data_IF_249478462730
#
_entry.id   IF_249478462730
#
_cell.length_a   1.000
_cell.length_b   1.000
_cell.length_c   1.000
_cell.angle_alpha   90.00
_cell.angle_beta   90.00
_cell.angle_gamma   90.00
#
_symmetry.space_group_name_H-M   'P 1'
#
loop_
_entity.id
_entity.type
_entity.pdbx_description
1 polymer ?
#
# COMPACT_ATOMS: atom_id res chain seq x y z
N UNK A 1 1.72 7.77 37.65
CA UNK A 1 1.93 6.43 37.42
C UNK A 1 1.96 6.50 35.77
N UNK A 2 3.23 5.62 35.13
CA UNK A 2 3.20 5.30 33.62
C UNK A 2 3.01 4.03 33.62
N UNK A 3 1.92 3.68 33.09
CA UNK A 3 2.08 2.11 32.55
C UNK A 3 2.62 2.23 30.91
N UNK A 4 2.83 0.66 31.55
CA UNK A 4 3.69 0.42 29.50
C UNK A 4 2.47 -0.11 28.85
N UNK A 5 2.98 0.22 28.03
CA UNK A 5 2.41 -0.41 26.34
C UNK A 5 1.56 -1.89 26.58
N UNK A 6 2.40 -3.06 27.26
CA UNK A 6 1.67 -4.22 27.74
C UNK A 6 1.12 -4.19 28.75
N UNK A 7 1.19 -3.29 29.54
CA UNK A 7 -0.14 -2.88 30.68
C UNK A 7 -1.40 -2.40 30.24
N UNK A 8 -1.27 -1.83 29.34
CA UNK A 8 -2.83 -0.84 28.44
C UNK A 8 -3.03 -2.23 27.74
N UNK A 9 -2.24 -3.31 26.95
CA UNK A 9 -2.62 -3.98 26.04
C UNK A 9 -3.90 -5.26 27.43
N UNK A 10 -2.95 -5.64 28.27
CA UNK A 10 -3.85 -6.18 28.79
C UNK A 10 -4.72 -5.90 30.08
N UNK A 11 -4.94 -4.60 30.12
CA UNK A 11 -5.96 -4.39 30.64
C UNK A 11 -7.54 -4.11 29.63
N UNK A 12 -7.12 -3.59 28.11
CA UNK A 12 -7.89 -3.79 27.14
C UNK A 12 -8.47 -5.42 27.08
N UNK A 13 -7.29 -6.16 26.85
CA UNK A 13 -7.91 -7.77 26.80
C UNK A 13 -8.64 -8.13 28.16
N UNK A 14 -8.46 -7.54 29.12
CA UNK A 14 -8.88 -8.09 30.26
C UNK A 14 -10.87 -7.72 30.21
N UNK A 15 -10.79 -6.47 29.62
CA UNK A 15 -12.29 -5.92 29.48
C UNK A 15 -13.38 -6.91 27.89
N UNK A 16 -12.37 -7.21 27.32
CA UNK A 16 -13.25 -7.93 26.30
C UNK A 16 -13.92 -9.47 27.25
N UNK A 17 -13.53 -9.72 28.63
CA UNK A 17 -13.83 -10.67 29.09
C UNK A 17 -15.42 -10.28 29.93
N UNK A 18 -15.13 -8.97 30.40
CA UNK A 18 -16.28 -8.46 31.12
C UNK A 18 -17.58 -8.55 30.43
N UNK A 19 -18.53 -8.85 31.09
CA UNK A 19 -19.77 -9.04 30.56
C UNK A 19 -20.77 -7.61 30.53
N UNK A 20 -19.70 -6.80 31.32
CA UNK A 20 -20.61 -5.32 31.22
C UNK A 20 -19.63 -4.82 30.89
N UNK A 21 -18.98 -4.58 30.02
CA UNK A 21 -18.21 -3.60 29.37
C UNK A 21 -18.90 -2.51 28.16
N UNK A 22 -18.74 -1.10 28.21
CA UNK A 22 -19.67 0.01 27.39
C UNK A 22 -18.52 -0.15 26.41
N UNK A 23 -17.48 -0.64 25.97
CA UNK A 23 -16.61 -0.37 25.18
C UNK A 23 -16.62 -1.77 23.92
N UNK A 24 -16.87 -1.58 23.32
CA UNK A 24 -17.76 -2.59 22.14
C UNK A 24 -15.72 -3.18 21.21
N UNK A 25 -16.32 -4.55 21.18
CA UNK A 25 -14.92 -5.17 20.70
C UNK A 25 -13.93 -4.53 19.54
N UNK A 26 -15.24 -4.06 18.67
CA UNK A 26 -14.47 -3.08 17.84
C UNK A 26 -13.47 -1.81 17.67
N UNK A 27 -14.26 -1.14 19.25
CA UNK A 27 -13.25 0.51 19.49
C UNK A 27 -11.89 -0.69 20.23
N UNK A 28 -12.39 -1.92 20.94
CA UNK A 28 -11.03 -2.18 21.26
C UNK A 28 -9.89 -2.73 20.27
N UNK A 29 -9.92 -3.39 19.22
CA UNK A 29 -9.55 -3.31 18.28
C UNK A 29 -8.55 -2.24 17.51
N UNK A 30 -9.58 -1.38 17.42
CA UNK A 30 -8.71 0.40 16.69
C UNK A 30 -7.90 0.49 17.55
N UNK A 31 -7.96 0.90 19.55
CA UNK A 31 -6.83 0.80 20.34
C UNK A 31 -5.90 -0.07 20.17
N UNK A 32 -5.91 -1.20 20.11
CA UNK A 32 -4.63 -1.76 19.95
C UNK A 32 -3.94 -1.57 18.87
N UNK A 33 -4.74 -1.50 17.69
CA UNK A 33 -4.07 -0.96 16.33
C UNK A 33 -3.26 0.28 16.77
N UNK A 34 -3.84 1.15 17.24
CA UNK A 34 -3.09 2.68 17.42
C UNK A 34 -1.86 2.14 18.38
N UNK A 35 -2.19 1.32 19.54
CA UNK A 35 -1.12 1.01 20.18
C UNK A 35 0.43 0.48 19.54
N UNK A 36 0.28 -0.52 18.78
CA UNK A 36 0.21 -1.41 17.93
C UNK A 36 1.61 -0.57 16.66
N UNK A 37 0.66 1.12 15.60
CA UNK A 37 0.88 1.25 14.57
C UNK A 37 2.36 2.27 14.81
N UNK A 38 2.70 2.88 15.89
CA UNK A 38 3.93 3.23 16.57
C UNK A 38 5.08 2.99 16.22
N UNK A 39 5.04 1.57 16.00
CA UNK A 39 6.28 0.93 16.10
C UNK A 39 6.48 0.33 14.82
N UNK A 40 5.63 0.13 13.95
CA UNK A 40 5.34 -0.68 12.76
C UNK A 40 6.38 -0.21 11.73
N UNK A 41 7.18 0.16 10.83
CA UNK A 41 7.93 0.32 9.64
C UNK A 41 6.88 0.17 8.36
N UNK A 42 7.33 1.47 7.42
CA UNK A 42 6.73 1.59 6.08
C UNK A 42 6.83 0.19 5.56
N UNK A 43 8.12 -0.28 5.07
CA UNK A 43 8.30 -1.85 4.50
C UNK A 43 7.09 -2.96 5.43
N UNK A 44 6.83 -2.65 6.67
CA UNK A 44 5.88 -3.97 7.34
C UNK A 44 4.19 -3.40 6.92
N UNK A 45 4.34 -2.25 6.01
CA UNK A 45 2.63 -2.36 5.52
C UNK A 45 2.39 -2.08 3.75
N UNK A 46 3.47 -1.26 3.67
CA UNK A 46 3.82 -0.98 1.87
C UNK A 46 2.84 -2.24 1.02
N UNK A 47 2.29 -1.68 0.14
CA UNK A 47 2.41 -2.87 -1.00
C UNK A 47 3.37 -2.80 -2.08
N UNK A 48 3.95 -3.89 -1.98
CA UNK A 48 5.39 -4.46 -2.58
C UNK A 48 5.65 -4.39 -4.11
N UNK A 49 6.84 -3.49 -4.45
CA UNK A 49 6.66 -3.24 -6.05
C UNK A 49 6.03 -4.26 -7.48
N UNK A 50 6.50 -5.99 -6.81
CA UNK A 50 5.89 -6.71 -7.74
C UNK A 50 3.81 -6.86 -7.91
N UNK A 51 3.30 -6.10 -6.85
CA UNK A 51 2.06 -5.70 -6.99
C UNK A 51 2.03 -4.61 -7.28
N UNK A 52 2.51 -3.42 -7.88
CA UNK A 52 2.53 -2.01 -7.86
C UNK A 52 2.20 -2.56 -9.43
N UNK A 53 0.55 -1.83 -10.07
CA UNK A 53 0.94 -1.39 -11.14
C UNK A 53 1.28 -0.14 -11.77
N UNK A 54 2.12 0.12 -12.47
CA UNK A 54 2.52 1.47 -12.85
C UNK A 54 2.25 2.07 -14.37
N UNK A 55 1.95 2.89 -14.80
CA UNK A 55 1.58 3.30 -16.13
C UNK A 55 2.78 4.48 -16.75
N UNK A 56 2.70 3.96 -18.57
CA UNK A 56 3.74 5.02 -18.60
C UNK A 56 3.23 6.34 -19.40
N UNK A 57 3.75 7.22 -19.23
CA UNK A 57 3.80 8.81 -19.21
C UNK A 57 3.08 8.47 -21.07
N UNK A 58 3.58 8.53 -21.41
CA UNK A 58 3.60 7.84 -22.95
C UNK A 58 2.21 6.86 -23.78
N UNK A 59 1.89 6.54 -22.75
CA UNK A 59 0.67 5.46 -23.17
C UNK A 59 -0.60 6.23 -22.92
N UNK A 60 -1.14 6.17 -24.33
CA UNK A 60 -2.62 6.41 -24.60
C UNK A 60 -3.80 6.18 -23.67
N UNK A 61 -4.54 7.14 -23.60
CA UNK A 61 -5.90 6.88 -22.85
C UNK A 61 -6.90 6.51 -23.39
N UNK A 62 -7.08 5.08 -23.88
CA UNK A 62 -7.98 4.77 -24.46
C UNK A 62 -8.88 3.65 -24.14
N UNK A 63 -9.81 2.88 -24.51
CA UNK A 63 -10.40 1.78 -24.24
C UNK A 63 -9.45 0.86 -23.82
N UNK A 64 -8.51 0.60 -24.10
CA UNK A 64 -7.37 -0.33 -23.69
C UNK A 64 -6.88 -0.40 -22.02
N UNK A 65 -6.17 0.82 -21.96
CA UNK A 65 -5.73 1.24 -20.94
C UNK A 65 -6.74 1.73 -19.62
N UNK A 66 -8.02 2.12 -19.88
CA UNK A 66 -9.08 2.63 -18.98
C UNK A 66 -9.87 1.08 -18.68
N UNK A 67 -9.90 0.15 -19.55
CA UNK A 67 -10.28 -1.23 -18.61
C UNK A 67 -9.06 -1.93 -18.33
N UNK A 68 -8.15 -1.50 -18.54
CA UNK A 68 -6.69 -2.03 -17.19
C UNK A 68 -7.01 -1.40 -16.40
N UNK A 69 -7.16 -0.27 -16.38
CA UNK A 69 -7.22 0.31 -14.66
C UNK A 69 -8.14 0.12 -13.99
N UNK A 70 -9.57 0.15 -14.56
CA UNK A 70 -10.83 -0.37 -13.95
C UNK A 70 -10.64 -1.37 -13.52
N UNK A 71 -10.13 -2.53 -14.14
CA UNK A 71 -9.62 -3.64 -13.84
C UNK A 71 -8.93 -4.22 -12.84
N UNK A 72 -7.78 -3.22 -12.44
CA UNK A 72 -6.83 -3.38 -11.34
C UNK A 72 -7.88 -3.21 -10.29
N UNK A 73 -8.59 -1.91 -9.59
CA UNK A 73 -9.04 -1.79 -8.98
C UNK A 73 -8.61 -0.69 -7.43
N UNK A 74 -7.91 -0.18 -8.77
CA UNK A 74 -7.15 1.21 -8.01
C UNK A 74 -7.45 2.24 -8.74
N UNK A 75 -7.35 3.20 -7.55
CA UNK A 75 -7.85 4.45 -7.84
C UNK A 75 -6.41 5.40 -8.13
N UNK A 76 -5.47 5.02 -8.36
CA UNK A 76 -4.00 6.25 -8.07
C UNK A 76 -2.71 4.80 -8.63
N UNK A 77 -2.41 5.66 -9.59
CA UNK A 77 -0.86 4.73 -10.58
C UNK A 77 -0.03 5.55 -10.41
N UNK A 78 0.94 5.43 -9.81
CA UNK A 78 2.22 5.90 -10.07
C UNK A 78 2.42 5.70 -11.69
N UNK A 79 3.25 7.20 -11.95
CA UNK A 79 3.76 7.56 -13.75
C UNK A 79 5.39 7.29 -13.63
N UNK A 80 5.29 6.67 -14.61
CA UNK A 80 6.43 6.27 -15.07
C UNK A 80 7.25 6.76 -16.37
N UNK A 81 8.23 7.60 -16.56
CA UNK A 81 8.81 8.31 -17.47
C UNK A 81 9.04 6.87 -18.55
N UNK A 82 9.75 6.20 -18.44
CA UNK A 82 10.41 4.92 -19.03
C UNK A 82 10.06 3.30 -18.15
N UNK A 83 9.40 2.15 -18.84
CA UNK A 83 9.43 1.09 -18.15
C UNK A 83 10.97 0.46 -18.15
N UNK A 84 12.07 0.81 -18.60
CA UNK A 84 13.09 0.13 -17.64
C UNK A 84 13.62 0.86 -16.38
N UNK A 85 13.20 1.64 -15.81
CA UNK A 85 14.28 2.79 -14.66
C UNK A 85 12.96 3.31 -13.46
N UNK A 86 12.10 2.22 -13.71
CA UNK A 86 11.15 3.24 -12.75
C UNK A 86 11.13 4.69 -12.53
N UNK A 87 11.80 5.46 -13.11
CA UNK A 87 11.76 7.12 -13.06
C UNK A 87 9.86 7.91 -12.85
N UNK A 88 9.83 7.82 -11.31
CA UNK A 88 8.85 8.59 -11.39
C UNK A 88 8.58 9.84 -11.82
N UNK A 89 7.34 10.62 -12.93
CA UNK A 89 6.85 12.01 -12.87
C UNK A 89 5.88 11.96 -13.04
N UNK A 90 4.94 11.01 -12.29
CA UNK A 90 3.67 11.81 -11.52
C UNK A 90 2.55 10.66 -10.76
N UNK A 91 1.49 11.14 -10.61
CA UNK A 91 0.53 10.27 -10.33
C UNK A 91 -0.62 10.44 -11.32
N UNK A 92 -1.54 9.17 -11.82
CA UNK A 92 -2.33 9.12 -12.14
C UNK A 92 -3.29 8.72 -11.52
N UNK A 93 -4.66 9.95 -11.42
CA UNK A 93 -5.85 9.70 -10.70
C UNK A 93 -7.10 8.96 -11.76
N UNK A 94 -7.48 7.79 -10.84
CA UNK A 94 -8.56 6.80 -12.31
C UNK A 94 -9.67 8.31 -12.13
N UNK A 95 -10.12 9.02 -11.51
CA UNK A 95 -11.39 10.32 -11.39
C UNK A 95 -10.58 11.04 -12.51
N UNK A 96 -9.75 11.32 -13.01
CA UNK A 96 -9.54 12.70 -13.89
C UNK A 96 -9.25 12.03 -15.20
N UNK A 97 -9.62 10.73 -15.20
CA UNK A 97 -10.33 9.97 -16.86
C UNK A 97 -11.14 10.12 -16.58
N UNK A 98 -12.38 10.21 -16.17
CA UNK A 98 -13.51 10.48 -16.29
C UNK A 98 -14.13 11.31 -17.16
N UNK A 99 -14.71 11.22 -18.43
CA UNK A 99 -15.45 12.09 -19.37
C UNK A 99 -14.37 12.52 -20.31
N UNK A 100 -13.12 12.05 -20.51
CA UNK A 100 -12.21 12.12 -21.71
C UNK A 100 -13.02 11.67 -22.88
N UNK A 101 -12.97 12.36 -23.69
CA UNK A 101 -13.17 12.36 -24.74
C UNK A 101 -12.06 12.32 -26.00
N UNK A 102 -11.34 12.56 -26.06
CA UNK A 102 -10.23 12.88 -27.28
C UNK A 102 -8.51 11.74 -26.68
N UNK A 103 -7.98 11.18 -27.47
CA UNK A 103 -6.83 10.35 -27.34
C UNK A 103 -6.03 11.28 -26.60
N UNK A 104 -5.82 11.24 -25.53
CA UNK A 104 -4.88 11.89 -24.88
C UNK A 104 -3.80 11.32 -24.35
N UNK A 105 -2.24 11.67 -24.01
CA UNK A 105 -1.18 10.90 -23.38
C UNK A 105 -1.63 10.79 -21.82
N UNK A 106 -1.00 10.32 -20.97
CA UNK A 106 -1.33 9.80 -19.85
C UNK A 106 -0.58 11.29 -18.87
N UNK A 107 0.73 11.07 -19.64
CA UNK A 107 1.65 12.95 -18.96
C UNK A 107 0.54 14.17 -19.08
N UNK A 108 -0.48 14.01 -20.14
CA UNK A 108 -1.13 15.29 -20.26
C UNK A 108 -2.46 15.46 -19.17
N UNK A 109 -2.47 14.71 -18.51
CA UNK A 109 -3.77 14.00 -17.39
C UNK A 109 -3.42 14.17 -16.20
N UNK A 110 -2.20 13.18 -15.92
CA UNK A 110 -1.62 12.84 -14.85
C UNK A 110 -1.35 13.96 -13.79
N UNK A 111 -1.28 14.13 -12.73
CA UNK A 111 -0.48 15.22 -11.38
C UNK A 111 1.01 14.89 -11.47
N UNK A 112 1.59 16.17 -11.78
CA UNK A 112 2.91 15.93 -12.10
C UNK A 112 3.82 15.78 -10.50
N UNK A 113 2.76 15.72 -9.45
CA UNK A 113 3.67 15.85 -8.46
C UNK A 113 4.00 14.45 -8.08
N UNK A 114 5.49 13.49 -7.38
CA UNK A 114 5.66 12.34 -6.39
C UNK A 114 6.11 13.09 -5.65
N UNK A 115 5.63 12.12 -4.39
CA UNK A 115 5.87 12.11 -3.43
C UNK A 115 6.68 10.73 -2.66
N UNK A 116 7.70 10.68 -1.99
CA UNK A 116 8.76 9.91 -1.79
C UNK A 116 8.80 9.92 -0.06
N UNK A 117 8.59 8.39 0.54
CA UNK A 117 9.05 8.16 1.53
C UNK A 117 10.22 6.79 1.50
N UNK A 118 10.81 6.73 3.09
CA UNK A 118 11.89 5.72 3.33
C UNK A 118 10.99 4.54 3.83
N UNK A 119 11.64 2.93 3.36
CA UNK A 119 11.03 2.06 3.56
C UNK A 119 11.34 1.67 5.27
N UNK A 120 12.29 2.40 6.24
CA UNK A 120 12.34 2.50 7.82
C UNK A 120 11.72 3.47 8.42
N UNK A 121 11.15 4.31 7.56
CA UNK A 121 10.43 5.20 8.34
C UNK A 121 9.17 4.66 9.22
N UNK A 122 8.53 5.62 10.62
CA UNK A 122 7.49 5.11 11.06
C UNK A 122 6.31 5.18 10.42
N UNK A 123 5.39 4.42 10.61
CA UNK A 123 4.43 4.73 9.72
C UNK A 123 3.42 5.70 10.73
N UNK A 124 3.75 6.33 12.42
CA UNK A 124 3.45 7.49 12.38
C UNK A 124 3.88 8.85 11.94
N UNK A 125 5.12 8.51 11.09
CA UNK A 125 5.60 9.80 10.15
C UNK A 125 5.30 9.20 9.14
N UNK A 126 4.52 8.68 8.02
CA UNK A 126 4.03 8.66 7.09
C UNK A 126 2.80 9.26 7.18
N UNK A 127 1.63 8.45 8.29
CA UNK A 127 0.76 9.26 8.48
C UNK A 127 0.75 10.63 8.40
N UNK A 128 1.56 11.39 9.12
CA UNK A 128 1.78 12.89 9.17
C UNK A 128 2.20 13.73 8.05
N UNK A 129 2.86 12.26 7.17
CA UNK A 129 3.12 12.76 5.99
C UNK A 129 2.07 13.22 4.56
N UNK A 130 1.44 11.90 5.39
CA UNK A 130 -0.32 11.85 4.35
C UNK A 130 -1.38 13.55 4.33
N UNK A 131 -1.06 13.76 6.29
CA UNK A 131 -2.30 14.44 6.43
C UNK A 131 -1.47 16.14 6.13
N UNK A 132 0.16 16.50 5.86
CA UNK A 132 0.50 17.73 5.46
C UNK A 132 0.41 17.78 4.49
N UNK A 133 0.40 16.49 3.46
CA UNK A 133 0.56 16.88 1.93
C UNK A 133 -0.49 16.82 1.35
N UNK A 134 -1.47 15.96 1.98
CA UNK A 134 -2.70 15.78 0.98
C UNK A 134 -2.59 15.03 -0.03
N UNK A 135 -1.19 14.14 -0.04
CA UNK A 135 -1.53 13.60 -1.12
C UNK A 135 -1.24 11.84 -0.65
N UNK A 136 -2.04 10.98 -1.19
CA UNK A 136 -2.68 9.81 -0.81
C UNK A 136 -2.29 8.17 -1.24
N UNK A 137 -1.02 9.11 -1.87
CA UNK A 137 -0.14 7.76 -2.40
C UNK A 137 1.52 8.12 -2.00
N UNK A 138 2.55 7.25 -1.50
CA UNK A 138 4.06 7.79 -1.41
C UNK A 138 4.52 6.72 -2.44
N UNK A 139 5.70 7.00 -3.38
CA UNK A 139 6.84 5.67 -3.63
C UNK A 139 7.52 5.77 -2.51
N UNK A 140 7.79 4.58 -2.21
CA UNK A 140 8.94 4.12 -1.27
C UNK A 140 10.15 3.40 -1.66
N UNK A 141 10.58 3.77 -1.11
CA UNK A 141 12.87 3.82 -1.59
C UNK A 141 13.53 3.02 -0.66
N UNK A 142 14.43 2.53 -0.56
CA UNK A 142 15.09 2.10 0.56
C UNK A 142 16.27 2.45 0.09
N UNK A 143 17.18 2.16 1.44
CA UNK A 143 18.64 3.00 1.70
C UNK A 143 19.68 2.71 0.15
N UNK A 144 19.35 2.46 -1.11
CA UNK A 144 19.77 2.47 -2.21
C UNK A 144 19.40 3.36 -3.30
N UNK A 145 18.04 4.64 -2.87
CA UNK A 145 17.18 4.87 -3.72
C UNK A 145 16.58 4.26 -4.59
N UNK A 146 16.41 2.47 -4.87
CA UNK A 146 15.76 1.41 -5.44
C UNK A 146 14.33 2.03 -4.79
N UNK A 147 13.56 1.75 -5.90
CA UNK A 147 11.75 1.76 -5.42
C UNK A 147 11.53 0.27 -5.12
N UNK A 148 10.91 -0.01 -4.20
CA UNK A 148 10.37 -1.41 -3.48
C UNK A 148 8.95 -1.56 -3.25
N UNK A 149 8.10 -0.24 -3.33
CA UNK A 149 6.71 -0.49 -3.60
C UNK A 149 6.41 0.95 -3.05
N UNK A 150 4.91 1.10 -2.98
CA UNK A 150 3.88 1.99 -2.62
C UNK A 150 3.30 2.01 -1.41
N UNK A 151 3.30 3.08 -0.72
CA UNK A 151 1.99 3.21 0.57
C UNK A 151 0.97 4.34 0.04
N UNK A 152 -0.22 3.37 0.37
CA UNK A 152 -1.40 4.49 0.48
C UNK A 152 -1.60 4.63 1.89
N UNK A 153 -2.63 6.17 1.52
CA UNK A 153 -3.34 6.57 2.84
C UNK A 153 -4.39 5.37 3.67
N UNK A 154 -4.69 4.12 2.97
CA UNK A 154 -5.40 3.59 2.95
C UNK A 154 -4.89 2.30 4.05
N UNK A 155 -3.74 2.28 3.46
CA UNK A 155 -2.86 1.14 4.26
C UNK A 155 -2.47 1.39 5.62
N UNK A 156 -2.08 2.21 5.88
CA UNK A 156 -1.93 3.27 6.91
C UNK A 156 -3.30 3.13 7.69
N UNK A 157 -4.54 3.47 7.39
CA UNK A 157 -5.53 3.46 8.07
C UNK A 157 -5.80 1.97 8.27
N UNK A 158 -5.67 0.82 7.79
CA UNK A 158 -5.85 -0.19 7.85
C UNK A 158 -5.19 -0.79 9.11
N UNK A 159 -4.03 -0.55 8.99
CA UNK A 159 -3.06 -0.98 10.37
C UNK A 159 -3.84 -0.28 11.91
N UNK A 160 -4.17 0.86 11.74
CA UNK A 160 -4.92 1.30 13.08
C UNK A 160 -6.48 0.60 12.99
N UNK A 161 -7.19 0.37 11.79
CA UNK A 161 -8.30 -0.18 12.22
C UNK A 161 -8.26 -1.77 12.75
N UNK A 162 -6.94 -2.41 11.75
CA UNK A 162 -7.03 -3.66 11.94
C UNK A 162 -7.50 -4.83 11.51
N UNK A 163 -8.22 -4.02 10.32
CA UNK A 163 -9.14 -4.68 9.15
C UNK A 163 -8.85 -3.84 8.26
N UNK A 164 -8.69 -4.64 6.99
CA UNK A 164 -8.77 -4.02 5.46
C UNK A 164 -9.86 -3.22 4.83
N UNK A 165 -9.51 -2.30 4.22
CA UNK A 165 -10.40 -1.12 4.11
C UNK A 165 -10.38 -1.84 2.11
N UNK A 166 -11.29 -2.82 2.10
CA UNK A 166 -11.35 -2.85 0.50
C UNK A 166 -11.62 -2.38 0.27
N UNK A 167 -11.44 -1.21 -1.00
CA UNK A 167 -11.95 -0.47 -2.47
C UNK A 167 -13.23 -1.01 -2.60
N UNK A 168 -14.15 -0.66 -3.55
CA UNK A 168 -15.18 -1.32 -4.04
C UNK A 168 -15.13 -2.10 -5.49
N UNK A 169 -13.46 -1.35 -5.69
CA UNK A 169 -13.46 -1.94 -6.84
C UNK A 169 -11.81 -3.27 -6.94
N UNK A 170 -11.33 -3.41 -5.17
CA UNK A 170 -10.31 -4.31 -5.30
C UNK A 170 -10.48 -5.63 -5.66
N UNK A 171 -9.39 -6.47 -5.98
CA UNK A 171 -9.54 -7.65 -6.67
C UNK A 171 -9.42 -8.56 -5.59
N UNK A 172 -8.37 -8.27 -4.34
CA UNK A 172 -7.66 -9.35 -3.68
C UNK A 172 -7.79 -8.11 -2.33
N UNK A 173 -8.35 -8.72 -1.11
CA UNK A 173 -8.39 -8.19 0.27
C UNK A 173 -6.81 -8.01 0.72
N UNK A 174 -6.00 -9.19 0.48
CA UNK A 174 -4.79 -8.29 0.97
C UNK A 174 -3.66 -8.78 0.18
N UNK A 175 -3.31 -7.79 -0.70
CA UNK A 175 -1.67 -7.86 -1.42
C UNK A 175 -0.59 -8.39 -1.09
N UNK A 176 -0.34 -7.96 -0.01
CA UNK A 176 0.88 -8.12 0.64
C UNK A 176 0.97 -9.61 0.83
N UNK A 177 0.39 -10.36 1.41
CA UNK A 177 -0.31 -11.95 1.60
C UNK A 177 -0.11 -12.60 -0.24
N UNK A 178 -0.52 -11.91 -0.93
CA UNK A 178 -0.81 -12.67 -2.54
C UNK A 178 0.84 -12.77 -2.81
N UNK A 179 1.64 -11.24 -2.45
CA UNK A 179 3.17 -11.17 -2.89
C UNK A 179 4.12 -12.07 -2.07
N UNK A 180 3.64 -12.71 -1.28
CA UNK A 180 4.37 -13.44 -0.10
C UNK A 180 4.36 -14.82 -0.76
N UNK A 181 3.08 -15.09 -1.48
CA UNK A 181 2.47 -16.77 -1.59
C UNK A 181 3.17 -16.71 -3.20
N UNK A 182 3.23 -15.93 -3.92
CA UNK A 182 3.89 -15.92 -5.06
C UNK A 182 5.91 -16.03 -4.82
N UNK A 183 6.20 -15.13 -4.06
CA UNK A 183 7.78 -15.31 -3.51
C UNK A 183 8.05 -16.19 -2.99
N UNK A 184 7.40 -17.66 -1.94
CA UNK A 184 7.72 -18.91 -1.78
C UNK A 184 7.79 -19.82 -3.16
N UNK A 185 6.57 -19.98 -4.03
CA UNK A 185 6.67 -20.69 -4.68
C UNK A 185 7.74 -20.64 -5.59
N UNK A 186 8.17 -19.10 -6.01
CA UNK A 186 9.69 -18.88 -7.02
C UNK A 186 10.80 -19.57 -6.14
N UNK A 187 10.55 -19.12 -4.56
CA UNK A 187 11.80 -20.16 -3.79
C UNK A 187 11.76 -21.94 -3.93
N UNK A 188 10.33 -22.11 -3.86
CA UNK A 188 10.59 -23.71 -3.85
C UNK A 188 10.90 -24.11 -5.16
N UNK A 189 10.67 -23.47 -6.35
CA UNK A 189 10.43 -23.53 -7.62
C UNK A 189 12.28 -23.95 -8.02
N UNK A 190 13.12 -23.01 -7.63
CA UNK A 190 14.46 -22.80 -7.61
C UNK A 190 15.12 -23.51 -6.82
N UNK A 191 14.70 -24.17 -5.91
CA UNK A 191 14.90 -24.70 -4.55
C UNK A 191 14.80 -26.16 -5.99
N UNK A 192 13.74 -26.44 -6.26
CA UNK A 192 13.42 -28.12 -6.96
C UNK A 192 14.31 -27.76 -8.41
N UNK A 193 14.62 -26.78 -8.71
CA UNK A 193 15.93 -27.12 -9.87
C UNK A 193 16.68 -26.74 -9.78
N UNK A 194 17.42 -26.59 -8.78
CA UNK A 194 18.88 -26.63 -8.18
C UNK A 194 18.92 -28.18 -7.81
N UNK A 195 18.24 -28.83 -6.68
CA UNK A 195 18.77 -29.92 -6.61
C UNK A 195 18.19 -31.16 -7.84
N UNK A 196 17.50 -30.74 -9.42
CA UNK A 196 17.23 -31.76 -10.24
C UNK A 196 18.77 -31.54 -10.92
N UNK A 197 19.46 -30.44 -11.14
CA UNK A 197 20.78 -30.08 -11.52
C UNK A 197 21.73 -30.73 -11.01
N UNK A 198 21.83 -31.72 -9.73
CA UNK A 198 22.84 -31.82 -8.96
C UNK A 198 22.98 -33.46 -9.45
N UNK A 199 21.67 -34.37 -9.81
CA UNK A 199 21.90 -35.38 -10.04
C UNK A 199 21.63 -35.99 -11.65
#
# INVERSE_FOLDING_TARGET
LFYSKEELLRMFDAQKLAKESDVQIDELRMIRGMLEFGDKKIRDVMTPLRMVQVVAKDDEVGPVLMDELHKSGHSRFPVISEPKHFNFVGTLYLRDLVGQKDTKKVKDVMSPHVRYVHEEESLDHALRAFLRTRHHLFVVVNNFEEFVGVLSIEDVLEEIIGKEIVDEFDRHDDLRAVAQSIAEKERNAREKHAVKSEK
#
